data_IF_903351604023
#
_entry.id   IF_903351604023
#
_cell.length_a   1.000
_cell.length_b   1.000
_cell.length_c   1.000
_cell.angle_alpha   90.00
_cell.angle_beta   90.00
_cell.angle_gamma   90.00
#
_symmetry.space_group_name_H-M   'P 1'
#
loop_
_entity.id
_entity.type
_entity.pdbx_description
1 polymer ?
#
# COMPACT_ATOMS: atom_id res chain seq x y z
N UNK A 1 -9.46 1.98 -6.17
CA UNK A 1 -8.58 0.70 -6.67
C UNK A 1 -7.43 1.12 -7.35
N UNK A 2 -5.94 0.73 -7.01
CA UNK A 2 -4.83 1.37 -7.77
C UNK A 2 -4.35 0.12 -8.03
N UNK A 3 -3.81 -0.79 -9.12
CA UNK A 3 -3.29 -2.08 -9.75
C UNK A 3 -1.49 -1.25 -10.16
N UNK A 4 -0.70 -1.89 -9.83
CA UNK A 4 0.84 -2.15 -10.00
C UNK A 4 1.49 -3.41 -10.30
N UNK A 5 1.63 -3.60 -11.52
CA UNK A 5 2.38 -4.47 -12.31
C UNK A 5 3.98 -4.20 -12.88
N UNK A 6 5.03 -4.81 -12.11
CA UNK A 6 6.29 -4.91 -12.51
C UNK A 6 6.46 -5.18 -13.94
N UNK A 7 7.45 -4.83 -14.80
CA UNK A 7 7.50 -5.30 -15.84
C UNK A 7 9.12 -5.63 -16.16
N UNK A 8 9.25 -6.76 -16.33
CA UNK A 8 10.80 -7.70 -16.54
C UNK A 8 10.91 -7.90 -18.07
N UNK A 9 12.76 -7.42 -17.81
CA UNK A 9 13.04 -8.02 -19.59
C UNK A 9 13.43 -9.31 -19.47
N UNK A 10 14.13 -9.46 -20.79
CA UNK A 10 14.50 -11.36 -20.67
C UNK A 10 15.50 -11.31 -19.83
N UNK A 11 16.41 -10.66 -19.35
CA UNK A 11 17.37 -10.50 -18.26
C UNK A 11 16.98 -10.67 -16.96
N UNK A 12 15.84 -10.91 -16.44
CA UNK A 12 15.46 -10.50 -15.51
C UNK A 12 15.73 -9.26 -14.61
N UNK A 13 15.33 -8.21 -15.35
CA UNK A 13 15.66 -6.56 -15.06
C UNK A 13 14.50 -5.92 -14.94
N UNK A 14 14.01 -4.62 -14.68
CA UNK A 14 12.97 -4.03 -14.40
C UNK A 14 12.74 -3.47 -15.81
N UNK A 15 11.82 -2.82 -16.35
CA UNK A 15 12.10 -2.06 -17.39
C UNK A 15 11.16 -0.53 -17.02
N UNK A 16 10.10 -1.01 -16.29
CA UNK A 16 9.13 -0.31 -15.57
C UNK A 16 8.18 -0.53 -15.36
N UNK A 17 6.60 -0.24 -14.59
CA UNK A 17 5.58 -0.23 -14.31
C UNK A 17 4.52 0.05 -14.87
N UNK A 18 3.69 -0.80 -14.84
CA UNK A 18 2.08 -0.21 -15.48
C UNK A 18 1.29 -0.09 -14.12
N UNK A 19 0.93 1.47 -14.13
CA UNK A 19 0.15 1.51 -13.02
C UNK A 19 -1.52 1.74 -14.18
N UNK A 20 -1.77 1.04 -13.18
CA UNK A 20 -3.56 1.32 -13.81
C UNK A 20 -4.46 1.76 -12.36
N UNK A 21 -4.77 3.44 -12.74
CA UNK A 21 -6.32 3.61 -11.36
C UNK A 21 -7.38 3.30 -11.23
N UNK A 22 -8.57 3.05 -11.15
CA UNK A 22 -9.52 2.85 -11.03
C UNK A 22 -10.32 4.08 -10.40
N UNK A 23 -10.87 4.46 -10.94
CA UNK A 23 -12.12 5.62 -10.28
C UNK A 23 -12.87 6.61 -11.15
N UNK A 24 -13.01 8.23 -10.89
CA UNK A 24 -13.86 8.72 -12.42
C UNK A 24 -12.74 8.94 -13.04
N UNK A 25 -11.59 8.79 -13.29
CA UNK A 25 -10.61 8.97 -14.09
C UNK A 25 -9.59 7.32 -14.32
N UNK A 26 -9.90 6.75 -15.30
CA UNK A 26 -9.77 5.40 -15.45
C UNK A 26 -8.25 6.09 -16.46
N UNK A 27 -6.90 5.71 -15.31
CA UNK A 27 -5.95 6.04 -16.62
C UNK A 27 -4.99 4.48 -15.80
N UNK A 28 -4.38 4.36 -17.61
CA UNK A 28 -3.31 3.20 -17.56
C UNK A 28 -2.27 3.92 -18.33
N UNK A 29 -1.36 3.69 -17.18
CA UNK A 29 0.34 4.96 -17.73
C UNK A 29 1.36 3.70 -17.50
N UNK A 30 1.77 3.81 -18.44
CA UNK A 30 3.49 3.29 -18.26
C UNK A 30 4.97 4.03 -17.49
N UNK A 31 5.45 3.49 -16.50
CA UNK A 31 6.17 4.57 -16.15
C UNK A 31 7.79 3.24 -16.09
N UNK A 32 8.18 3.85 -17.59
CA UNK A 32 9.82 3.48 -17.64
C UNK A 32 10.50 3.86 -16.56
N UNK A 33 11.78 2.48 -15.85
CA UNK A 33 12.40 3.06 -15.64
C UNK A 33 13.79 2.78 -16.69
N UNK A 34 14.94 3.67 -15.51
CA UNK A 34 16.43 3.40 -16.93
C UNK A 34 16.78 1.69 -16.82
N UNK A 35 17.49 1.45 -18.24
CA UNK A 35 17.80 0.88 -18.52
C UNK A 35 18.54 -0.69 -17.39
N UNK A 36 19.62 0.65 -16.51
CA UNK A 36 20.79 -0.03 -16.26
C UNK A 36 19.94 -0.18 -14.47
N UNK A 37 18.72 -1.31 -14.73
CA UNK A 37 18.59 -1.40 -13.16
C UNK A 37 19.09 -2.90 -12.95
N UNK A 38 19.03 -3.07 -11.61
CA UNK A 38 19.53 -4.98 -10.99
C UNK A 38 18.86 -5.75 -11.45
N UNK A 39 18.85 -6.73 -11.31
CA UNK A 39 18.39 -8.12 -12.01
C UNK A 39 17.37 -8.16 -10.61
N UNK A 40 16.23 -8.70 -10.73
CA UNK A 40 15.11 -8.88 -10.08
C UNK A 40 15.70 -9.64 -8.70
N UNK A 41 16.04 -10.91 -9.17
CA UNK A 41 16.92 -12.34 -8.87
C UNK A 41 17.84 -11.74 -7.40
N UNK A 42 18.54 -10.72 -8.19
CA UNK A 42 19.94 -10.09 -6.84
C UNK A 42 19.10 -9.16 -6.06
N UNK A 43 18.06 -8.16 -6.62
CA UNK A 43 17.44 -7.28 -5.74
C UNK A 43 16.94 -7.68 -4.27
N UNK A 44 15.84 -9.44 -4.30
CA UNK A 44 15.43 -9.76 -3.79
C UNK A 44 16.27 -10.80 -3.08
N UNK A 45 17.68 -11.12 -3.41
CA UNK A 45 18.36 -12.03 -2.23
C UNK A 45 19.38 -10.54 -1.83
N UNK A 46 19.23 -9.43 -1.69
CA UNK A 46 20.00 -8.09 -1.01
C UNK A 46 19.04 -8.01 -0.35
N UNK A 47 17.59 -7.84 -0.30
CA UNK A 47 16.55 -7.27 0.47
C UNK A 47 16.74 -8.41 1.53
N UNK A 48 16.92 -9.80 1.45
CA UNK A 48 16.98 -10.85 1.99
C UNK A 48 17.78 -10.85 2.93
N UNK A 49 18.92 -10.81 2.95
CA UNK A 49 19.76 -10.57 3.61
C UNK A 49 19.93 -9.68 3.87
N UNK A 50 19.50 -8.18 4.25
CA UNK A 50 19.67 -7.50 5.06
C UNK A 50 18.57 -7.45 5.80
N UNK A 51 17.45 -8.29 5.96
CA UNK A 51 16.76 -8.87 6.50
C UNK A 51 16.55 -9.70 7.55
N UNK A 52 17.30 -9.17 8.91
CA UNK A 52 17.80 -10.64 9.86
C UNK A 52 17.01 -10.84 10.90
N UNK A 53 15.56 -10.60 11.07
CA UNK A 53 14.68 -10.64 12.16
C UNK A 53 13.83 -11.80 11.89
N UNK A 54 14.06 -12.26 10.51
CA UNK A 54 13.59 -13.46 9.97
C UNK A 54 13.08 -14.72 10.99
N UNK A 55 14.02 -14.48 12.22
CA UNK A 55 13.85 -15.37 13.21
C UNK A 55 12.88 -15.40 14.23
N UNK A 56 12.45 -14.40 13.92
CA UNK A 56 10.73 -14.32 14.85
C UNK A 56 9.69 -14.91 14.27
N UNK A 57 8.83 -15.87 15.08
CA UNK A 57 8.05 -16.74 14.91
C UNK A 57 6.74 -16.06 14.62
N UNK A 58 6.28 -16.24 13.50
CA UNK A 58 5.00 -15.49 13.53
C UNK A 58 5.11 -14.54 11.90
N UNK A 59 6.31 -14.25 11.79
CA UNK A 59 6.75 -13.27 10.60
C UNK A 59 6.52 -14.19 9.19
N UNK A 60 5.48 -12.79 8.18
CA UNK A 60 5.54 -13.34 6.77
C UNK A 60 6.21 -12.44 5.90
N UNK A 61 6.94 -12.81 4.96
CA UNK A 61 7.18 -11.59 3.92
C UNK A 61 6.12 -11.60 2.85
N UNK A 62 6.09 -10.45 1.98
CA UNK A 62 5.40 -10.25 1.30
C UNK A 62 6.38 -10.49 -0.02
N UNK A 63 5.54 -10.94 -1.46
CA UNK A 63 6.29 -10.76 -2.74
C UNK A 63 7.12 -9.48 -3.02
N UNK A 64 8.24 -9.48 -3.40
CA UNK A 64 8.76 -8.13 -3.27
C UNK A 64 7.97 -7.50 -4.84
N UNK A 65 8.17 -6.08 -4.22
CA UNK A 65 7.32 -5.11 -5.32
C UNK A 65 8.69 -4.03 -5.82
N UNK A 66 8.17 -3.56 -6.51
CA UNK A 66 8.94 -2.24 -7.31
C UNK A 66 8.18 -0.56 -7.26
N UNK A 67 8.94 0.47 -7.13
CA UNK A 67 8.18 1.39 -7.72
C UNK A 67 9.15 2.59 -8.63
N UNK A 68 8.98 2.97 -9.73
CA UNK A 68 9.99 3.94 -10.35
C UNK A 68 9.21 5.42 -9.81
N UNK A 69 10.94 5.60 -9.04
CA UNK A 69 10.69 7.44 -8.18
C UNK A 69 12.01 7.91 -9.42
N UNK A 70 11.90 8.85 -10.41
CA UNK A 70 12.80 9.53 -10.92
C UNK A 70 13.47 9.34 -11.87
N UNK A 71 12.26 8.24 -12.88
CA UNK A 71 12.83 7.11 -13.84
C UNK A 71 14.20 5.74 -13.06
N UNK A 72 14.41 6.02 -11.85
CA UNK A 72 15.05 4.83 -10.95
C UNK A 72 14.08 3.68 -10.66
N UNK A 73 14.97 2.72 -10.40
CA UNK A 73 13.70 1.61 -9.87
C UNK A 73 14.15 1.41 -8.26
N UNK A 74 12.95 1.08 -7.37
CA UNK A 74 13.48 1.10 -6.07
C UNK A 74 12.50 -0.15 -5.84
N UNK A 75 13.07 -1.03 -4.88
CA UNK A 75 12.50 -2.10 -4.46
C UNK A 75 12.40 -2.45 -3.20
N UNK A 76 11.47 -3.41 -3.43
CA UNK A 76 10.92 -3.34 -1.26
C UNK A 76 10.12 -4.43 -1.35
N UNK A 77 10.53 -5.32 -0.18
CA UNK A 77 9.81 -6.27 0.73
C UNK A 77 9.18 -5.81 1.96
N UNK A 78 7.69 -5.98 1.59
CA UNK A 78 6.83 -5.73 3.22
C UNK A 78 7.17 -6.90 4.33
N UNK A 79 7.27 -7.05 5.44
CA UNK A 79 7.16 -8.05 6.66
C UNK A 79 6.01 -7.81 7.34
N UNK A 80 5.25 -8.97 7.83
CA UNK A 80 3.94 -8.96 8.09
C UNK A 80 4.24 -9.55 9.61
N UNK A 81 3.71 -9.70 10.45
CA UNK A 81 3.40 -10.49 11.51
C UNK A 81 2.37 -10.57 11.87
N UNK A 82 1.58 -12.26 12.16
CA UNK A 82 0.68 -12.90 12.12
C UNK A 82 0.31 -12.75 13.83
N UNK A 83 -1.05 -12.45 14.20
CA UNK A 83 -1.37 -12.00 15.57
C UNK A 83 -2.47 -13.50 15.55
N UNK A 84 -2.88 -14.32 16.87
CA UNK A 84 -3.80 -15.14 16.64
C UNK A 84 -5.51 -14.51 17.25
N UNK A 85 -6.18 -14.34 16.17
CA UNK A 85 -7.91 -13.49 16.17
C UNK A 85 -7.36 -12.24 15.10
N UNK A 86 -6.74 -12.02 15.03
CA UNK A 86 -6.59 -10.53 14.33
C UNK A 86 -6.00 -10.90 12.53
N UNK A 87 -5.71 -9.83 11.62
CA UNK A 87 -5.48 -9.96 10.66
C UNK A 87 -3.80 -9.17 10.58
N UNK A 88 -2.95 -9.63 9.45
CA UNK A 88 -1.83 -9.14 9.52
C UNK A 88 -1.45 -8.05 9.55
N UNK A 89 -0.05 -7.53 10.47
CA UNK A 89 0.11 -6.14 10.45
C UNK A 89 1.51 -6.11 10.08
N UNK A 90 1.12 -4.90 9.65
CA UNK A 90 3.40 -4.85 8.70
C UNK A 90 4.02 -4.46 9.63
N UNK A 91 4.18 -5.34 9.86
CA UNK A 91 5.66 -5.35 10.84
C UNK A 91 7.51 -4.27 10.50
N UNK A 92 7.66 -4.44 9.18
CA UNK A 92 8.69 -3.38 8.50
C UNK A 92 8.64 -3.93 6.91
N UNK A 93 9.02 -2.54 6.51
CA UNK A 93 9.59 -2.70 4.78
C UNK A 93 10.75 -2.53 5.15
N UNK A 94 11.51 -3.92 4.21
CA UNK A 94 13.11 -3.48 3.30
C UNK A 94 12.92 -2.73 2.47
N UNK A 95 13.88 -1.81 2.12
CA UNK A 95 13.96 -1.24 1.22
C UNK A 95 15.13 -1.22 -0.06
N UNK A 96 15.28 -1.33 -1.40
CA UNK A 96 16.57 -0.84 -1.67
C UNK A 96 16.56 0.16 -2.70
N UNK A 97 17.32 1.26 -2.45
CA UNK A 97 17.32 2.35 -3.07
C UNK A 97 18.67 2.90 -3.11
N UNK A 98 18.86 3.34 -4.54
CA UNK A 98 20.47 3.73 -4.82
C UNK A 98 21.47 2.77 -4.47
N UNK A 99 21.74 1.28 -4.39
CA UNK A 99 22.10 0.93 -4.02
C UNK A 99 22.21 0.08 -2.77
N UNK A 100 22.17 1.61 -1.77
CA UNK A 100 21.67 1.22 -0.42
C UNK A 100 20.39 0.68 0.38
N UNK A 101 20.30 -0.60 0.95
CA UNK A 101 19.38 -1.48 1.48
C UNK A 101 19.21 -0.84 3.08
N UNK A 102 17.53 -0.22 3.18
CA UNK A 102 17.13 0.66 4.31
C UNK A 102 15.82 -0.39 5.29
N UNK A 103 15.90 0.05 6.09
CA UNK A 103 14.49 -0.47 6.55
C UNK A 103 13.92 0.82 7.57
N UNK A 104 12.08 0.67 7.78
CA UNK A 104 11.29 0.87 8.12
C UNK A 104 10.39 0.54 8.42
N UNK A 105 9.20 1.53 9.36
CA UNK A 105 7.80 1.00 9.77
C UNK A 105 6.91 1.05 8.25
N UNK A 106 7.34 1.88 7.73
CA UNK A 106 6.41 2.15 6.20
C UNK A 106 7.46 2.04 5.35
N UNK A 107 6.93 2.37 3.84
CA UNK A 107 7.71 2.80 2.76
C UNK A 107 7.99 3.56 2.33
N UNK A 108 7.44 4.73 3.22
CA UNK A 108 8.15 6.18 3.08
C UNK A 108 9.25 6.39 4.07
N UNK A 109 9.43 5.46 5.24
CA UNK A 109 10.69 5.71 6.49
C UNK A 109 11.68 5.14 5.75
N UNK A 110 11.26 3.39 5.02
CA UNK A 110 12.57 3.09 4.67
C UNK A 110 12.85 3.35 2.88
N UNK A 111 12.17 4.10 2.52
CA UNK A 111 12.94 4.68 1.19
C UNK A 111 13.94 6.35 1.20
N UNK A 112 12.77 6.76 2.21
CA UNK A 112 13.82 8.39 2.80
C UNK A 112 14.13 8.33 3.79
N UNK A 113 14.07 8.11 4.84
CA UNK A 113 14.17 8.12 6.11
C UNK A 113 13.57 8.17 7.21
N UNK A 114 13.72 8.57 8.53
CA UNK A 114 13.07 8.57 9.57
C UNK A 114 12.25 10.02 9.86
N UNK A 115 12.65 11.21 8.86
CA UNK A 115 11.99 12.24 8.49
C UNK A 115 10.50 12.08 7.84
N UNK A 116 9.90 11.07 7.85
CA UNK A 116 9.11 10.83 6.86
C UNK A 116 7.79 10.47 7.67
N UNK A 117 8.17 9.86 9.30
CA UNK A 117 6.84 9.33 10.23
C UNK A 117 5.97 11.59 10.24
N UNK A 118 6.28 11.88 9.55
CA UNK A 118 5.38 13.18 9.82
C UNK A 118 4.54 13.67 8.55
N UNK A 119 4.63 12.23 7.76
CA UNK A 119 3.25 12.33 6.31
C UNK A 119 1.66 11.50 7.30
N UNK A 120 0.83 12.46 7.26
CA UNK A 120 -0.02 11.84 7.98
C UNK A 120 -0.46 10.33 7.68
N UNK A 121 -0.42 9.58 8.28
CA UNK A 121 -1.09 8.01 7.71
C UNK A 121 -2.48 8.29 7.92
N UNK A 122 -2.93 8.56 6.45
CA UNK A 122 -4.02 8.37 5.74
C UNK A 122 -5.05 7.53 5.96
N UNK A 123 -5.22 7.08 7.16
CA UNK A 123 -6.87 5.89 7.63
C UNK A 123 -6.21 5.49 8.68
N UNK A 124 -7.38 5.85 9.86
CA UNK A 124 -7.71 4.54 10.46
C UNK A 124 -8.65 4.69 11.53
N UNK A 125 -8.88 5.86 12.44
CA UNK A 125 -9.93 6.02 13.30
C UNK A 125 -11.38 6.67 13.12
N UNK A 126 -11.05 7.67 12.29
CA UNK A 126 -12.19 9.25 12.06
C UNK A 126 -13.08 8.17 11.02
N UNK A 127 -12.48 7.45 10.11
CA UNK A 127 -13.13 6.36 8.76
C UNK A 127 -14.01 5.42 9.76
N UNK A 128 -13.66 4.71 10.56
CA UNK A 128 -14.08 3.56 10.87
C UNK A 128 -15.68 3.83 11.63
N UNK A 129 -15.69 5.42 12.95
CA UNK A 129 -16.17 6.00 13.69
C UNK A 129 -17.28 6.76 12.58
N UNK A 130 -16.64 7.40 11.80
CA UNK A 130 -17.97 7.91 10.52
C UNK A 130 -18.85 6.69 9.87
N UNK A 131 -17.89 5.63 9.97
CA UNK A 131 -18.62 5.04 9.20
C UNK A 131 -19.61 3.86 9.81
N UNK A 132 -19.35 3.99 11.09
CA UNK A 132 -20.53 3.13 12.13
C UNK A 132 -21.09 3.81 12.42
N UNK A 133 -21.67 5.10 12.81
CA UNK A 133 -22.55 6.44 12.57
C UNK A 133 -23.47 6.51 11.61
N UNK A 134 -22.94 6.33 10.37
CA UNK A 134 -23.66 6.21 9.10
C UNK A 134 -24.67 4.99 8.87
N UNK A 135 -24.53 4.11 9.60
CA UNK A 135 -25.03 2.67 9.72
C UNK A 135 -26.19 2.90 10.18
N UNK A 136 -25.54 3.11 11.82
CA UNK A 136 -26.73 3.63 12.63
C UNK A 136 -27.72 4.37 12.27
N UNK A 137 -27.48 5.96 11.75
CA UNK A 137 -28.60 6.21 11.04
C UNK A 137 -29.32 5.78 10.35
N UNK A 138 -28.68 4.94 9.09
CA UNK A 138 -29.62 4.24 8.17
C UNK A 138 -30.66 3.56 9.34
N UNK A 139 -30.38 2.44 9.91
CA UNK A 139 -31.18 1.05 10.56
C UNK A 139 -31.87 2.13 11.61
N UNK A 140 -31.78 3.63 11.89
CA UNK A 140 -32.67 4.19 12.98
C UNK A 140 -33.82 4.81 11.73
N UNK A 141 -32.98 5.31 10.15
CA UNK A 141 -34.33 6.14 9.48
C UNK A 141 -35.09 4.21 8.49
N UNK A 142 -34.15 3.67 8.81
CA UNK A 142 -35.49 2.34 8.03
C UNK A 142 -36.56 1.87 9.34
N UNK A 143 -35.89 2.06 10.54
CA UNK A 143 -36.77 1.69 11.50
C UNK A 143 -37.98 2.70 12.08
N UNK A 144 -37.89 3.93 11.65
CA UNK A 144 -38.56 5.04 11.17
C UNK A 144 -39.49 5.38 10.17
N UNK A 145 -39.70 4.42 8.87
CA UNK A 145 -39.94 4.38 7.79
C UNK A 145 -39.31 6.11 7.17
N UNK A 146 -38.22 6.71 7.44
CA UNK A 146 -37.63 7.93 7.41
C UNK A 146 -36.90 7.83 5.61
N UNK A 147 -37.49 7.54 4.53
CA UNK A 147 -36.40 7.43 3.39
C UNK A 147 -35.77 8.26 2.64
N UNK A 148 -36.17 9.61 3.12
CA UNK A 148 -35.70 10.78 3.08
C UNK A 148 -33.97 10.35 3.58
N UNK A 149 -34.37 10.70 4.63
CA UNK A 149 -33.00 10.55 5.80
C UNK A 149 -32.21 9.13 5.36
N UNK A 150 -32.96 8.23 5.41
CA UNK A 150 -32.20 6.82 4.48
C UNK A 150 -31.14 7.26 3.52
N UNK A 151 -31.84 7.70 1.99
CA UNK A 151 -31.22 8.12 1.05
C UNK A 151 -30.03 9.21 1.51
N UNK A 152 -30.27 10.23 2.02
CA UNK A 152 -28.98 10.99 2.82
C UNK A 152 -27.69 10.32 2.64
N UNK A 153 -28.14 9.23 4.13
CA UNK A 153 -27.27 8.48 4.80
C UNK A 153 -26.62 7.78 3.94
N UNK A 154 -27.00 7.34 2.78
CA UNK A 154 -26.40 5.98 2.40
C UNK A 154 -25.64 7.28 0.72
N UNK A 155 -26.32 8.05 0.52
CA UNK A 155 -25.24 9.15 -0.24
C UNK A 155 -24.02 9.47 0.08
N UNK A 156 -23.95 9.79 1.75
CA UNK A 156 -22.75 9.98 2.11
C UNK A 156 -22.15 9.45 2.83
N UNK A 157 -22.72 7.46 3.01
CA UNK A 157 -21.47 7.06 2.65
C UNK A 157 -21.08 6.78 1.58
N UNK A 158 -21.68 6.49 0.21
CA UNK A 158 -20.66 6.55 -0.78
C UNK A 158 -20.02 7.79 -1.32
N UNK A 159 -20.17 8.92 -0.43
CA UNK A 159 -19.10 9.68 -0.76
C UNK A 159 -17.75 9.55 0.07
N UNK A 160 -18.08 9.28 1.51
CA UNK A 160 -17.25 8.77 2.62
C UNK A 160 -16.40 7.72 1.99
N UNK A 161 -16.89 6.96 1.27
CA UNK A 161 -16.16 5.28 0.56
C UNK A 161 -15.56 5.86 -0.63
N UNK A 162 -16.01 7.37 -1.15
CA UNK A 162 -14.81 7.19 -2.18
C UNK A 162 -13.97 8.12 -1.97
N UNK A 163 -14.27 9.01 -1.23
CA UNK A 163 -12.56 9.86 -0.32
C UNK A 163 -11.77 9.22 0.48
N UNK A 164 -12.29 8.05 1.38
CA UNK A 164 -11.34 6.85 1.69
C UNK A 164 -11.38 5.62 0.91
N UNK A 165 -10.77 5.99 -0.15
CA UNK A 165 -10.58 4.77 -1.46
C UNK A 165 -9.03 5.29 -1.79
N UNK A 166 -7.99 4.92 -1.48
CA UNK A 166 -7.70 4.31 -2.03
C UNK A 166 -7.27 2.16 -1.49
#
# INVERSE_FOLDING_TARGET
>A
PSALWSLLDVRDRLRGSVVATSGGSRVTAWLPVSPDTMRWGSALERLRAADTTMRETGTLRAPMRSVPVAGRAMYFQPTFVGRSGAGPSLLRVTALANDSVRQGRTLVAALWGAGADSLPSRRAPDFRARTDTLYRTMRAALSRGDWLQFGQAFDALGTALRTHGP
#
